data_IF_869716541722
#
_entry.id   IF_869716541722
#
_cell.length_a   1.000
_cell.length_b   1.000
_cell.length_c   1.000
_cell.angle_alpha   90.00
_cell.angle_beta   90.00
_cell.angle_gamma   90.00
#
_symmetry.space_group_name_H-M   'P 1'
#
loop_
_entity.id
_entity.type
_entity.pdbx_description
1 polymer ?
#
# COMPACT_ATOMS: atom_id res chain seq x y z
N UNK A 1 10.93 -3.30 10.15
CA UNK A 1 9.18 -3.70 9.51
C UNK A 1 8.52 -3.53 11.23
N UNK A 2 7.17 -2.81 10.58
CA UNK A 2 6.31 -2.66 11.98
C UNK A 2 4.76 -3.39 11.30
N UNK A 3 4.21 -4.46 12.22
CA UNK A 3 3.11 -4.80 11.89
C UNK A 3 1.73 -4.26 12.99
N UNK A 4 0.76 -3.66 12.73
CA UNK A 4 -0.34 -3.61 13.32
C UNK A 4 -2.01 -3.78 13.36
N UNK A 5 -2.47 -4.36 13.85
CA UNK A 5 -3.97 -4.84 13.34
C UNK A 5 -4.74 -3.24 13.91
N UNK A 6 -5.56 -2.83 12.94
CA UNK A 6 -6.44 -1.37 12.73
C UNK A 6 -7.34 -1.99 13.56
N UNK A 7 -7.90 -1.16 14.53
CA UNK A 7 -9.17 -1.16 15.57
C UNK A 7 -10.40 -0.98 14.44
N UNK A 8 -10.23 -0.31 13.38
CA UNK A 8 -11.06 0.44 12.51
C UNK A 8 -12.09 -0.83 11.50
N UNK A 9 -13.01 -0.25 11.39
CA UNK A 9 -13.62 -1.61 10.20
C UNK A 9 -14.09 -0.37 9.05
N UNK A 10 -13.04 -1.17 8.09
CA UNK A 10 -12.86 -0.56 6.77
C UNK A 10 -13.78 -0.98 5.55
N UNK A 11 -15.03 -1.14 5.97
CA UNK A 11 -16.13 -1.78 5.29
C UNK A 11 -16.58 -0.89 4.36
N UNK A 12 -16.74 0.33 4.75
CA UNK A 12 -17.28 1.33 4.26
C UNK A 12 -16.23 1.83 2.79
N UNK A 13 -14.95 1.59 3.32
CA UNK A 13 -13.89 2.22 2.41
C UNK A 13 -13.60 0.92 1.00
N UNK A 14 -14.05 -0.62 1.69
CA UNK A 14 -14.06 -1.20 0.64
C UNK A 14 -14.83 -1.20 -0.55
N UNK A 15 -16.11 -0.73 -0.10
CA UNK A 15 -17.32 -0.89 -0.91
C UNK A 15 -17.05 0.31 -1.81
N UNK A 16 -16.66 1.76 -1.02
CA UNK A 16 -16.25 2.38 -2.15
C UNK A 16 -15.14 2.38 -3.38
N UNK A 17 -13.89 1.69 -3.01
CA UNK A 17 -13.27 1.06 -3.66
C UNK A 17 -13.47 0.10 -4.87
N UNK A 18 -14.79 -0.83 -4.66
CA UNK A 18 -15.16 -1.95 -5.54
C UNK A 18 -15.82 -0.40 -6.50
N UNK A 19 -16.72 -0.22 -5.88
CA UNK A 19 -17.34 1.28 -6.29
C UNK A 19 -16.95 1.92 -7.77
N UNK A 20 -15.86 2.37 -7.59
CA UNK A 20 -14.73 3.65 -8.07
C UNK A 20 -13.92 2.35 -8.87
N UNK A 21 -14.21 1.31 -8.91
CA UNK A 21 -12.65 0.23 -9.55
C UNK A 21 -13.00 0.76 -11.00
N UNK A 22 -14.31 0.35 -11.39
CA UNK A 22 -14.17 0.82 -12.97
C UNK A 22 -14.13 1.69 -13.56
N UNK A 23 -14.53 2.99 -13.21
CA UNK A 23 -14.13 3.95 -13.24
C UNK A 23 -13.24 4.82 -13.28
N UNK A 24 -12.37 4.22 -12.09
CA UNK A 24 -10.91 4.74 -12.39
C UNK A 24 -9.94 3.70 -13.31
N UNK A 25 -9.95 2.47 -13.35
CA UNK A 25 -9.62 2.06 -14.54
C UNK A 25 -9.89 2.55 -15.83
N UNK A 26 -11.11 2.70 -16.11
CA UNK A 26 -11.76 3.14 -17.54
C UNK A 26 -10.87 4.96 -17.75
N UNK A 27 -10.88 5.41 -16.63
CA UNK A 27 -10.08 6.80 -16.78
C UNK A 27 -8.75 6.80 -17.13
N UNK A 28 -8.26 6.23 -16.49
CA UNK A 28 -6.73 6.17 -16.70
C UNK A 28 -6.02 5.74 -17.62
N UNK A 29 -6.33 4.98 -18.19
CA UNK A 29 -6.10 4.08 -19.14
C UNK A 29 -5.05 3.14 -18.98
N UNK A 30 -5.08 2.27 -18.31
CA UNK A 30 -4.02 0.88 -17.51
C UNK A 30 -3.81 0.43 -18.94
N UNK A 31 -2.58 0.68 -19.65
CA UNK A 31 -2.28 -0.05 -21.11
C UNK A 31 -0.99 -0.86 -20.34
N UNK A 32 -0.87 -0.80 -18.74
CA UNK A 32 0.67 -1.35 -18.42
C UNK A 32 -0.30 -1.94 -17.48
N UNK A 33 0.48 -3.40 -16.80
CA UNK A 33 0.30 -3.54 -15.38
C UNK A 33 1.11 -3.40 -14.18
N UNK A 34 1.96 -2.22 -14.80
CA UNK A 34 3.36 -1.60 -13.78
C UNK A 34 4.14 -2.65 -13.39
N UNK A 35 4.12 -3.77 -13.89
CA UNK A 35 5.15 -4.90 -13.63
C UNK A 35 4.64 -5.77 -12.03
N UNK A 36 3.47 -5.34 -11.76
CA UNK A 36 2.72 -6.11 -10.55
C UNK A 36 2.11 -7.55 -10.80
N UNK A 37 2.12 -7.97 -12.22
CA UNK A 37 0.96 -8.87 -12.32
C UNK A 37 -0.17 -9.07 -12.41
N UNK A 38 -0.78 -8.01 -11.86
CA UNK A 38 -2.31 -7.87 -11.94
C UNK A 38 -2.81 -7.44 -13.40
N UNK A 39 -2.01 -7.11 -14.23
CA UNK A 39 -2.62 -6.84 -15.68
C UNK A 39 -3.40 -5.59 -15.28
N UNK A 40 -3.61 -5.35 -17.01
CA UNK A 40 -4.58 -3.67 -17.19
C UNK A 40 -6.18 -3.79 -16.67
N UNK A 41 -6.18 -5.00 -16.75
CA UNK A 41 -7.62 -4.13 -15.97
C UNK A 41 -8.10 -4.49 -14.79
N UNK A 42 -7.35 -4.83 -13.61
CA UNK A 42 -7.12 -4.51 -12.31
C UNK A 42 -6.69 -3.26 -11.38
N UNK A 43 -7.29 -3.09 -10.98
CA UNK A 43 -6.98 -1.83 -10.01
C UNK A 43 -5.80 -2.03 -9.06
N UNK A 44 -4.71 -1.12 -9.94
CA UNK A 44 -3.48 -0.96 -8.84
C UNK A 44 -3.06 0.21 -9.51
N UNK A 45 -2.49 1.58 -8.84
CA UNK A 45 -2.18 2.50 -9.32
C UNK A 45 -1.52 3.69 -8.79
N UNK A 46 -0.51 4.09 -9.12
CA UNK A 46 0.17 5.08 -8.44
C UNK A 46 -0.16 6.38 -9.54
N UNK A 47 -1.20 6.26 -10.02
CA UNK A 47 -1.41 7.86 -11.19
C UNK A 47 -1.60 8.89 -10.56
N UNK A 48 -0.90 9.65 -11.28
CA UNK A 48 -0.90 10.96 -10.53
C UNK A 48 -2.02 11.88 -10.29
N UNK A 49 -3.30 11.04 -10.86
CA UNK A 49 -4.79 11.86 -11.23
C UNK A 49 -5.55 11.13 -9.73
N UNK A 50 -4.83 10.19 -9.36
CA UNK A 50 -5.68 9.14 -8.28
C UNK A 50 -4.71 9.12 -6.94
N UNK A 51 -5.46 9.22 -5.78
CA UNK A 51 -5.14 9.29 -4.38
C UNK A 51 -6.17 8.36 -3.51
N UNK A 52 -5.94 7.50 -3.20
CA UNK A 52 -7.20 7.11 -2.15
C UNK A 52 -7.67 7.75 -0.88
N UNK A 53 -6.59 8.19 -0.30
CA UNK A 53 -6.73 8.91 0.39
C UNK A 53 -7.87 10.45 0.25
N UNK A 54 -8.07 10.92 -0.92
CA UNK A 54 -8.84 11.54 -1.37
C UNK A 54 -10.39 10.59 -1.14
N UNK A 55 -10.75 9.27 -1.08
CA UNK A 55 -11.92 8.89 -0.72
C UNK A 55 -12.66 9.36 0.54
N UNK A 56 -13.85 9.51 0.53
CA UNK A 56 -14.90 10.21 1.52
C UNK A 56 -14.90 9.01 2.66
N UNK A 57 -14.39 7.67 2.49
CA UNK A 57 -14.55 6.92 3.72
C UNK A 57 -12.79 6.59 4.26
N UNK A 58 -12.03 7.49 3.74
CA UNK A 58 -10.36 7.61 3.76
C UNK A 58 -10.10 8.29 5.15
N UNK A 59 -11.10 8.70 5.98
CA UNK A 59 -10.56 9.64 6.66
C UNK A 59 -9.42 8.55 8.20
N UNK A 60 -10.22 7.59 8.45
CA UNK A 60 -9.73 6.74 9.19
C UNK A 60 -8.41 6.35 9.04
N UNK A 61 -8.53 5.82 7.73
CA UNK A 61 -7.32 5.29 7.39
C UNK A 61 -5.72 6.38 7.05
N UNK A 62 -6.16 7.63 7.17
CA UNK A 62 -5.03 8.83 6.84
C UNK A 62 -4.85 8.63 8.59
N UNK A 63 -5.70 8.84 9.55
CA UNK A 63 -5.18 8.69 11.18
C UNK A 63 -4.53 7.14 11.33
N UNK A 64 -4.77 6.05 10.25
CA UNK A 64 -3.78 4.96 10.90
C UNK A 64 -2.88 5.15 10.25
N UNK A 65 -2.31 5.94 9.28
CA UNK A 65 -1.11 5.84 8.42
C UNK A 65 -0.05 6.45 9.20
N UNK A 66 -0.56 7.32 9.93
CA UNK A 66 -0.08 8.55 10.41
C UNK A 66 0.48 8.04 11.79
N UNK A 67 -0.76 7.09 12.67
CA UNK A 67 -0.02 6.66 13.66
C UNK A 67 1.16 5.80 13.45
N UNK A 68 0.46 4.29 13.05
CA UNK A 68 1.46 3.80 12.51
C UNK A 68 2.74 3.86 12.24
N UNK A 69 3.27 5.26 11.34
CA UNK A 69 4.57 5.29 10.84
C UNK A 69 5.21 6.25 12.52
N UNK A 70 4.33 7.06 12.76
CA UNK A 70 5.04 7.31 14.69
C UNK A 70 5.38 6.49 15.32
N UNK A 71 4.65 5.41 15.54
CA UNK A 71 4.92 4.26 16.39
C UNK A 71 5.93 3.20 16.23
N UNK A 72 6.16 3.38 14.74
CA UNK A 72 7.39 2.78 14.12
C UNK A 72 8.47 3.35 14.21
N UNK A 73 8.91 4.46 13.82
CA UNK A 73 9.71 5.69 14.31
C UNK A 73 10.03 5.71 15.62
N UNK A 74 9.25 5.56 16.50
CA UNK A 74 9.31 5.72 17.96
C UNK A 74 9.72 4.39 18.60
N UNK A 75 9.45 3.28 18.07
CA UNK A 75 10.21 1.81 17.89
C UNK A 75 11.25 1.84 17.50
N UNK A 76 11.76 2.54 16.99
CA UNK A 76 13.52 2.86 16.47
C UNK A 76 14.05 3.39 16.90
N UNK A 77 13.62 3.96 17.97
CA UNK A 77 14.26 5.32 19.12
C UNK A 77 14.65 6.41 18.28
N UNK A 78 13.91 6.80 17.60
CA UNK A 78 13.62 8.22 17.33
C UNK A 78 12.40 8.83 17.27
N UNK A 79 12.46 10.73 17.84
CA UNK A 79 11.52 11.06 17.72
C UNK A 79 11.08 11.59 16.48
N UNK A 80 10.13 11.72 16.15
CA UNK A 80 9.56 12.87 14.50
C UNK A 80 8.37 13.62 14.98
N UNK A 81 8.70 14.75 15.05
CA UNK A 81 7.57 15.75 15.00
C UNK A 81 7.76 16.70 13.38
N UNK A 82 8.08 16.37 12.39
CA UNK A 82 7.63 16.29 11.12
C UNK A 82 6.48 16.17 10.64
N UNK A 83 6.58 16.89 8.91
CA UNK A 83 5.73 16.17 8.42
C UNK A 83 5.62 15.23 6.83
N UNK A 84 4.51 14.22 7.13
CA UNK A 84 4.64 13.51 5.98
C UNK A 84 3.62 13.80 5.07
N UNK A 85 4.22 12.88 3.94
CA UNK A 85 3.58 13.17 2.95
C UNK A 85 3.40 11.86 2.09
N UNK A 86 1.55 11.37 1.88
CA UNK A 86 1.71 10.14 1.42
C UNK A 86 1.11 10.08 0.15
N UNK A 87 1.38 9.01 -0.43
CA UNK A 87 0.53 8.55 -2.04
C UNK A 87 -0.16 7.13 -1.21
N UNK A 88 -1.25 6.94 -2.19
CA UNK A 88 -2.26 5.78 -1.88
C UNK A 88 -3.12 5.38 -2.52
N UNK A 89 -2.66 4.16 -3.05
CA UNK A 89 -3.95 3.31 -4.10
C UNK A 89 -4.26 1.73 -3.85
N UNK A 90 -5.61 1.43 -4.26
CA UNK A 90 -5.97 -0.05 -4.09
C UNK A 90 -4.98 -0.94 -4.96
N UNK A 91 -5.13 -2.31 -4.58
CA UNK A 91 -5.17 -3.25 -5.43
C UNK A 91 -6.05 -4.37 -5.19
N UNK A 92 -6.89 -4.60 -6.19
CA UNK A 92 -8.08 -5.49 -5.82
C UNK A 92 -7.77 -6.91 -6.85
N UNK A 93 -7.23 -7.59 -6.12
CA UNK A 93 -7.30 -9.22 -7.13
C UNK A 93 -8.02 -10.02 -6.72
N UNK A 94 -7.77 -11.06 -8.11
CA UNK A 94 -9.23 -11.78 -8.00
C UNK A 94 -8.28 -13.18 -8.34
N UNK A 95 -8.88 -14.45 -8.31
CA UNK A 95 -8.33 -15.58 -8.30
C UNK A 95 -7.34 -15.74 -9.83
N UNK A 96 -6.10 -15.98 -9.26
CA UNK A 96 -5.20 -16.52 -10.35
C UNK A 96 -4.09 -15.08 -9.79
N UNK A 97 -4.52 -14.41 -10.20
CA UNK A 97 -3.68 -12.75 -9.65
C UNK A 97 -2.88 -13.16 -8.05
N UNK A 98 -1.63 -12.18 -8.65
CA UNK A 98 -0.58 -12.07 -7.47
C UNK A 98 0.03 -10.41 -7.81
N UNK A 99 0.70 -10.44 -7.00
CA UNK A 99 1.80 -8.79 -6.92
C UNK A 99 3.18 -9.66 -7.02
N UNK A 100 4.10 -9.10 -7.94
CA UNK A 100 5.07 -9.81 -8.49
C UNK A 100 6.22 -9.03 -7.77
N UNK A 101 7.17 -9.67 -7.48
CA UNK A 101 8.50 -9.53 -6.43
C UNK A 101 8.54 -8.07 -7.18
N UNK A 102 8.92 -6.76 -6.31
CA UNK A 102 9.14 -5.30 -6.36
C UNK A 102 9.95 -4.66 -5.20
N UNK A 103 9.79 -3.85 -5.21
CA UNK A 103 9.79 -2.69 -4.10
C UNK A 103 9.24 -1.57 -4.87
N UNK A 104 9.32 -0.08 -3.88
CA UNK A 104 9.17 0.62 -4.21
C UNK A 104 9.51 2.36 -4.29
N UNK A 105 11.19 1.86 -3.82
CA UNK A 105 12.05 3.03 -4.79
C UNK A 105 13.61 2.35 -3.83
N UNK A 106 14.36 2.94 -4.43
CA UNK A 106 16.37 2.81 -4.05
C UNK A 106 16.79 4.49 -3.55
N UNK A 107 16.02 5.76 -4.21
CA UNK A 107 16.52 6.57 -3.95
C UNK A 107 17.01 7.48 -2.82
N UNK A 108 17.88 8.48 -2.47
CA UNK A 108 18.44 8.57 -1.17
C UNK A 108 17.08 9.01 -0.12
N UNK A 109 15.40 9.45 -1.34
CA UNK A 109 14.26 10.02 -0.36
C UNK A 109 13.47 8.69 -0.81
N UNK A 110 14.49 7.44 -0.89
CA UNK A 110 12.83 6.46 -0.82
C UNK A 110 12.55 6.37 0.98
N UNK A 111 11.40 6.49 1.58
CA UNK A 111 11.53 6.44 3.02
C UNK A 111 10.76 5.30 3.62
N UNK A 112 9.64 5.11 3.67
CA UNK A 112 8.57 4.09 4.01
C UNK A 112 7.58 3.74 3.57
N UNK A 113 7.25 2.52 2.99
CA UNK A 113 5.92 2.00 2.22
C UNK A 113 5.21 1.05 3.41
N UNK A 114 4.01 0.82 3.19
CA UNK A 114 3.11 -0.09 3.54
C UNK A 114 1.72 -0.30 2.96
N UNK A 115 1.04 -1.59 3.63
CA UNK A 115 0.16 -1.73 2.95
C UNK A 115 -0.94 -1.93 4.12
N UNK A 116 -2.50 -1.82 3.92
CA UNK A 116 -3.12 -2.74 4.97
C UNK A 116 -3.83 -3.83 3.66
N UNK A 117 -3.96 -4.93 4.53
CA UNK A 117 -5.58 -5.78 4.51
C UNK A 117 -6.57 -5.84 4.68
N UNK A 118 -7.65 -5.07 3.28
CA UNK A 118 -9.11 -4.58 3.76
C UNK A 118 -9.79 -5.81 3.60
N UNK A 119 -9.72 -6.78 2.29
CA UNK A 119 -10.03 -8.24 2.92
C UNK A 119 -9.04 -9.57 1.99
N UNK A 120 -9.47 -10.17 3.14
CA UNK A 120 -8.87 -11.75 2.59
C UNK A 120 -9.08 -12.55 3.67
N UNK A 121 -9.64 -14.00 2.48
CA UNK A 121 -10.02 -15.31 3.49
C UNK A 121 -9.15 -15.61 4.06
N UNK A 122 -8.90 -15.41 5.97
CA UNK A 122 -8.02 -15.85 6.48
C UNK A 122 -8.48 -17.48 6.79
N UNK A 123 -9.48 -17.94 6.71
CA UNK A 123 -9.61 -19.30 7.28
C UNK A 123 -9.24 -20.34 5.86
N UNK A 124 -10.00 -20.24 5.13
CA UNK A 124 -10.16 -21.21 3.92
C UNK A 124 -8.97 -20.91 2.74
N UNK A 125 -8.47 -19.76 2.14
CA UNK A 125 -7.46 -19.21 1.34
C UNK A 125 -6.35 -18.49 2.08
N UNK A 126 -5.77 -18.73 2.93
CA UNK A 126 -5.04 -17.72 3.94
C UNK A 126 -3.89 -17.75 3.02
N UNK A 127 -3.11 -16.52 3.18
CA UNK A 127 -2.18 -15.77 1.79
C UNK A 127 -1.40 -15.15 2.79
N UNK A 128 -0.02 -14.86 2.05
CA UNK A 128 1.42 -14.07 2.81
C UNK A 128 1.92 -12.87 2.23
N UNK A 129 2.10 -11.83 2.30
CA UNK A 129 3.63 -11.22 1.85
C UNK A 129 5.07 -11.57 1.87
N UNK A 130 5.37 -11.59 1.55
CA UNK A 130 6.82 -12.12 1.40
C UNK A 130 8.18 -11.08 1.29
N UNK A 131 8.58 -10.44 1.89
CA UNK A 131 9.41 -9.50 2.56
C UNK A 131 11.27 -10.18 2.12
N UNK A 132 11.96 -9.46 0.86
CA UNK A 132 12.88 -9.90 1.19
C UNK A 132 14.20 -9.37 1.42
N UNK A 133 15.04 -9.65 2.36
CA UNK A 133 16.31 -9.14 2.78
C UNK A 133 17.03 -9.56 2.62
N UNK A 134 18.28 -8.95 1.95
CA UNK A 134 19.19 -9.39 1.21
C UNK A 134 20.49 -10.02 2.04
N UNK A 135 20.32 -9.98 3.08
CA UNK A 135 20.90 -10.14 3.94
C UNK A 135 20.31 -11.81 4.62
N UNK A 136 19.24 -12.16 4.54
CA UNK A 136 19.10 -13.42 4.89
C UNK A 136 18.92 -14.32 3.57
N UNK A 137 18.71 -15.70 3.64
CA UNK A 137 18.68 -16.52 3.13
C UNK A 137 17.28 -16.89 2.47
N UNK A 138 16.42 -16.63 3.51
CA UNK A 138 14.91 -16.94 3.32
C UNK A 138 14.27 -15.92 3.47
N UNK A 139 13.03 -15.68 2.41
CA UNK A 139 11.95 -14.44 2.73
C UNK A 139 11.28 -14.60 4.08
N UNK A 140 10.98 -13.18 4.56
CA UNK A 140 10.19 -13.40 5.64
C UNK A 140 9.14 -13.06 5.35
N UNK A 141 8.35 -13.96 6.21
CA UNK A 141 6.51 -14.24 5.23
C UNK A 141 5.83 -14.00 6.52
N UNK A 142 4.72 -12.68 5.81
CA UNK A 142 4.12 -12.39 6.95
C UNK A 142 2.69 -12.59 6.23
N UNK A 143 1.74 -13.08 7.53
CA UNK A 143 0.67 -13.79 6.85
C UNK A 143 -0.44 -12.38 6.71
N UNK A 144 -1.28 -12.22 5.61
CA UNK A 144 -2.66 -11.81 5.75
C UNK A 144 -3.77 -11.36 6.44
N UNK A 145 -3.43 -10.53 6.88
CA UNK A 145 -4.88 -10.76 7.94
C UNK A 145 -5.61 -9.68 7.55
N UNK A 146 -7.11 -9.52 7.87
CA UNK A 146 -8.09 -8.58 7.50
C UNK A 146 -8.07 -7.18 8.59
N UNK A 147 -7.78 -6.11 8.43
CA UNK A 147 -7.33 -4.81 9.36
C UNK A 147 -5.96 -4.67 9.80
N UNK A 148 -5.27 -5.84 9.17
CA UNK A 148 -3.82 -5.79 9.66
C UNK A 148 -2.64 -4.82 8.25
N UNK A 149 -2.04 -3.85 9.06
CA UNK A 149 -1.24 -2.67 8.27
C UNK A 149 0.16 -3.35 8.57
N UNK A 150 1.33 -2.75 7.75
CA UNK A 150 2.25 -3.54 7.91
C UNK A 150 3.47 -2.27 7.04
N UNK A 151 4.50 -1.74 7.94
CA UNK A 151 5.53 -0.46 7.24
C UNK A 151 6.60 -0.97 7.15
N UNK A 152 6.95 -0.76 6.21
CA UNK A 152 8.70 -1.09 5.78
C UNK A 152 9.68 -0.26 5.00
N UNK A 153 10.54 -0.44 4.98
CA UNK A 153 11.41 0.59 3.89
C UNK A 153 11.37 0.27 3.08
N UNK A 154 10.78 1.51 2.18
CA UNK A 154 10.97 1.12 0.51
C UNK A 154 11.45 0.13 -0.53
N UNK A 155 12.82 0.26 -0.12
CA UNK A 155 13.55 -0.40 -0.60
C UNK A 155 13.52 -1.75 -0.50
N UNK A 156 12.53 -2.45 0.63
CA UNK A 156 12.45 -3.58 0.80
C UNK A 156 11.93 -4.67 -0.76
N UNK A 157 12.35 -5.29 -1.20
CA UNK A 157 11.47 -6.20 -2.05
C UNK A 157 10.49 -7.07 -1.35
N UNK A 158 9.45 -7.53 -2.16
CA UNK A 158 8.26 -8.05 -1.64
C UNK A 158 7.44 -8.53 -2.83
N UNK A 159 7.28 -9.91 -2.17
CA UNK A 159 5.37 -9.99 -3.78
C UNK A 159 4.40 -10.99 -2.28
N UNK A 160 3.37 -11.01 -3.16
CA UNK A 160 2.33 -11.97 -2.43
C UNK A 160 2.04 -13.26 -2.92
N UNK A 161 1.40 -14.45 -2.57
CA UNK A 161 0.74 -15.31 -2.72
C UNK A 161 -0.23 -15.42 -4.01
N UNK A 162 -0.45 -16.20 -4.37
CA UNK A 162 -1.28 -16.03 -5.61
C UNK A 162 -2.62 -16.11 -4.88
N UNK A 163 -3.46 -15.56 -5.06
CA UNK A 163 -4.82 -15.84 -4.93
C UNK A 163 -6.10 -16.63 -5.58
N UNK A 164 -6.52 -17.79 -4.74
CA UNK A 164 -7.08 -18.95 -4.98
C UNK A 164 -8.66 -18.81 -4.59
N UNK A 165 -8.50 -18.25 -3.86
CA UNK A 165 -10.16 -17.36 -3.22
C UNK A 165 -11.15 -17.13 -4.88
N UNK A 166 -12.29 -17.38 -4.56
CA UNK A 166 -13.49 -16.69 -5.81
C UNK A 166 -13.98 -15.50 -5.12
N UNK A 167 -13.36 -15.30 -3.95
CA UNK A 167 -13.77 -13.67 -3.22
C UNK A 167 -12.67 -12.96 -3.75
N UNK A 168 -12.36 -11.37 -3.73
CA UNK A 168 -11.25 -10.63 -4.03
C UNK A 168 -10.53 -10.55 -2.82
N UNK A 169 -9.15 -11.03 -3.07
CA UNK A 169 -8.63 -9.91 -1.99
C UNK A 169 -8.06 -8.30 -2.25
N UNK A 170 -8.35 -7.62 -1.27
CA UNK A 170 -8.48 -6.22 -1.70
C UNK A 170 -7.23 -5.93 -0.42
N UNK A 171 -6.25 -5.04 -1.22
CA UNK A 171 -5.27 -4.65 0.06
C UNK A 171 -4.76 -2.93 -0.87
N UNK A 172 -4.82 -2.22 0.40
CA UNK A 172 -4.55 -0.60 0.39
C UNK A 172 -3.13 -0.71 0.19
N UNK A 173 -2.37 0.03 -0.27
CA UNK A 173 -0.52 -0.20 -0.18
C UNK A 173 -0.27 1.56 -0.43
N UNK A 174 0.37 1.95 0.40
CA UNK A 174 1.18 2.89 0.51
C UNK A 174 2.34 3.85 0.46
N UNK A 175 2.51 4.74 0.19
CA UNK A 175 4.58 5.30 0.08
C UNK A 175 4.08 6.49 1.16
N UNK A 176 5.56 6.62 1.82
CA UNK A 176 5.31 7.49 2.71
C UNK A 176 6.75 8.21 2.50
N UNK A 177 7.05 9.75 1.93
CA UNK A 177 8.22 10.23 1.99
C UNK A 177 7.86 11.56 3.44
N UNK A 178 9.35 12.31 4.20
CA UNK A 178 9.21 13.07 4.91
C UNK A 178 9.17 14.74 3.96
N UNK A 179 8.83 15.46 4.37
CA UNK A 179 9.08 16.69 3.81
C UNK A 179 10.31 17.20 3.54
N UNK A 180 11.76 16.95 3.71
CA UNK A 180 12.77 16.77 2.70
C UNK A 180 12.64 16.04 1.62
N UNK A 181 12.06 15.02 1.46
CA UNK A 181 11.58 14.11 0.39
C UNK A 181 10.79 14.43 -0.78
N UNK A 182 9.82 15.18 0.24
CA UNK A 182 8.84 15.81 -0.81
C UNK A 182 8.99 16.92 -1.78
N UNK A 183 10.02 18.25 -0.90
CA UNK A 183 10.40 18.85 -1.74
C UNK A 183 11.61 18.89 -2.82
N UNK A 184 12.30 17.68 -2.65
CA UNK A 184 13.57 17.82 -3.46
C UNK A 184 13.51 16.53 -4.34
N UNK A 185 12.46 15.62 -3.90
CA UNK A 185 12.79 14.64 -5.10
C UNK A 185 10.97 13.98 -5.99
N UNK A 186 9.92 14.92 -5.22
CA UNK A 186 8.80 14.57 -6.03
C UNK A 186 8.78 16.19 -6.73
N UNK A 187 8.59 15.85 -8.27
CA UNK A 187 8.47 16.57 -8.99
C UNK A 187 7.30 17.29 -8.82
N UNK A 188 7.42 18.56 -9.10
CA UNK A 188 6.02 19.70 -8.83
C UNK A 188 4.75 19.42 -9.78
N UNK A 189 4.94 18.64 -11.18
CA UNK A 189 3.38 18.27 -11.63
C UNK A 189 3.20 16.65 -10.90
N UNK A 190 3.65 16.56 -9.91
CA UNK A 190 3.55 14.88 -8.98
C UNK A 190 2.82 15.70 -7.80
N UNK A 191 2.92 17.05 -6.63
CA UNK A 191 3.06 17.49 -5.71
C UNK A 191 1.97 17.25 -5.17
N UNK A 192 0.64 17.46 -6.07
CA UNK A 192 -1.03 17.23 -6.14
C UNK A 192 -1.20 16.19 -5.66
N UNK A 193 -0.47 15.12 -5.87
CA UNK A 193 -0.52 13.59 -5.56
C UNK A 193 -0.45 12.90 -4.80
N UNK A 194 0.51 13.84 -3.47
CA UNK A 194 1.01 13.41 -2.52
C UNK A 194 0.12 14.28 -1.44
N UNK A 195 -0.93 13.99 -0.03
CA UNK A 195 -0.78 14.26 0.66
C UNK A 195 -0.46 14.48 2.25
N UNK A 196 -0.49 15.51 2.65
CA UNK A 196 -0.20 16.02 4.04
C UNK A 196 -0.60 15.24 4.65
N UNK A 197 -0.13 14.67 6.00
CA UNK A 197 -0.80 13.93 7.36
C UNK A 197 0.02 14.32 8.20
#
# INVERSE_FOLDING_TARGET
MGEKLSQVDYYNLKEEILQKEKDIIGKYDYQHDNNTGLGKYSLTSRSKDYNLLEFDSAGELRKDIRLLHDEFIEGLGFNFNGKIFVQCWANVMRKGQRIKKHCHGFGPYAYLSGHLCVQVNEDLYPTSTHYYNPYAVEPWSSPNMNNKMTIFPSWLQHDTDRVEDDVERITIAFDIIDESGYNIDVRDDMKSHWIEL
#
